data_IF_937949206979
#
_entry.id   IF_937949206979
#
_cell.length_a   1.000
_cell.length_b   1.000
_cell.length_c   1.000
_cell.angle_alpha   90.00
_cell.angle_beta   90.00
_cell.angle_gamma   90.00
#
_symmetry.space_group_name_H-M   'P 1'
#
loop_
_entity.id
_entity.type
_entity.pdbx_description
1 polymer ?
#
# COMPACT_ATOMS: atom_id res chain seq x y z
N UNK A 1 -43.85 -19.02 14.72
CA UNK A 1 -43.51 -17.92 14.70
C UNK A 1 -42.02 -17.92 13.93
N UNK A 2 -41.99 -16.88 12.93
CA UNK A 2 -41.27 -16.72 12.25
C UNK A 2 -40.20 -15.69 12.22
N UNK A 3 -39.44 -15.32 13.44
CA UNK A 3 -39.41 -14.62 13.78
C UNK A 3 -38.36 -13.98 12.27
N UNK A 4 -38.91 -13.12 11.10
CA UNK A 4 -37.80 -12.39 10.48
C UNK A 4 -36.71 -11.60 10.56
N UNK A 5 -35.35 -11.66 11.29
CA UNK A 5 -34.33 -11.03 11.53
C UNK A 5 -34.40 -9.58 10.24
N UNK A 6 -34.98 -8.60 10.80
CA UNK A 6 -35.29 -7.29 10.08
C UNK A 6 -33.68 -7.13 10.41
N UNK A 7 -33.08 -7.17 8.84
CA UNK A 7 -31.54 -6.73 8.49
C UNK A 7 -31.77 -5.31 8.61
N UNK A 8 -31.32 -4.54 9.96
CA UNK A 8 -31.26 -3.46 10.05
C UNK A 8 -30.54 -2.66 8.69
N UNK A 9 -31.86 -2.28 7.43
CA UNK A 9 -30.85 -1.47 6.39
C UNK A 9 -30.58 -0.12 6.72
N UNK A 10 -30.15 0.31 7.37
CA UNK A 10 -29.63 1.71 7.98
C UNK A 10 -28.88 2.19 7.18
N UNK A 11 -28.51 3.38 6.42
CA UNK A 11 -27.68 3.60 5.62
C UNK A 11 -26.91 5.26 6.05
N UNK A 12 -26.16 5.45 6.50
CA UNK A 12 -25.55 6.71 6.63
C UNK A 12 -24.87 6.98 5.99
N UNK A 13 -25.22 8.98 5.24
CA UNK A 13 -24.23 9.43 4.79
C UNK A 13 -23.81 10.26 5.18
N UNK A 14 -21.84 10.13 4.58
CA UNK A 14 -21.25 10.90 5.12
C UNK A 14 -20.48 11.81 3.23
N UNK A 15 -20.34 13.46 4.14
CA UNK A 15 -19.92 14.14 2.70
C UNK A 15 -18.54 14.75 3.38
N UNK A 16 -17.71 14.54 2.71
CA UNK A 16 -16.47 15.11 2.12
C UNK A 16 -16.27 16.34 2.25
N UNK A 17 -16.28 16.96 3.22
CA UNK A 17 -16.40 18.56 3.02
C UNK A 17 -15.30 19.56 1.69
N UNK A 18 -14.13 19.04 2.07
CA UNK A 18 -12.91 19.24 0.90
C UNK A 18 -13.22 19.15 -0.83
N UNK A 19 -13.97 17.87 -0.74
CA UNK A 19 -14.30 17.57 -2.17
C UNK A 19 -15.84 17.47 -2.46
N UNK A 20 -16.52 17.63 -1.79
CA UNK A 20 -17.87 17.35 -2.07
C UNK A 20 -18.32 16.35 -2.12
N UNK A 21 -17.82 15.14 -2.27
CA UNK A 21 -17.79 13.33 -2.56
C UNK A 21 -18.67 13.38 -1.30
N UNK A 22 -19.69 12.43 -1.24
CA UNK A 22 -20.38 11.16 -0.70
C UNK A 22 -20.02 10.06 -0.44
N UNK A 23 -20.13 9.40 0.65
CA UNK A 23 -20.06 7.70 0.95
C UNK A 23 -21.36 7.40 1.98
N UNK A 24 -22.08 6.14 1.16
CA UNK A 24 -23.15 5.65 2.19
C UNK A 24 -22.66 4.42 2.66
N UNK A 25 -22.13 4.61 4.13
CA UNK A 25 -22.28 3.04 4.88
C UNK A 25 -23.66 2.35 5.63
N UNK A 26 -23.72 0.83 5.50
CA UNK A 26 -24.32 0.73 6.05
C UNK A 26 -24.09 0.09 7.37
N UNK A 27 -24.72 -0.52 8.90
CA UNK A 27 -24.05 -0.45 9.88
C UNK A 27 -23.04 -1.29 10.42
N UNK A 28 -22.61 -2.14 9.32
CA UNK A 28 -21.50 -3.43 9.74
C UNK A 28 -20.60 -2.59 9.12
N UNK A 29 -20.09 -1.81 8.04
CA UNK A 29 -18.86 -0.98 7.59
C UNK A 29 -18.79 0.31 8.35
N UNK A 30 -19.94 0.81 9.51
CA UNK A 30 -19.99 1.65 10.47
C UNK A 30 -18.82 1.11 11.25
N UNK A 31 -19.38 -0.10 11.95
CA UNK A 31 -19.06 -0.50 12.76
C UNK A 31 -17.19 -0.88 12.67
N UNK A 32 -16.90 -1.23 11.64
CA UNK A 32 -15.25 -1.00 11.65
C UNK A 32 -14.46 0.06 11.50
N UNK A 33 -15.03 1.41 11.59
CA UNK A 33 -14.55 2.75 11.68
C UNK A 33 -15.60 3.40 12.93
N UNK A 34 -14.23 3.33 14.29
CA UNK A 34 -14.63 3.55 15.55
C UNK A 34 -14.96 4.76 15.67
N UNK A 35 -14.55 5.78 14.81
CA UNK A 35 -14.42 7.36 14.81
C UNK A 35 -15.80 7.89 14.35
N UNK A 36 -16.35 6.90 12.91
CA UNK A 36 -17.82 7.20 12.58
C UNK A 36 -18.88 6.52 13.49
N UNK A 37 -18.79 5.23 13.74
CA UNK A 37 -19.52 4.94 15.13
C UNK A 37 -19.88 5.78 16.18
N UNK A 38 -18.73 6.70 16.33
CA UNK A 38 -19.27 7.46 17.96
C UNK A 38 -19.73 8.52 17.41
N UNK A 39 -19.54 9.42 16.12
CA UNK A 39 -19.99 10.17 15.16
C UNK A 39 -21.36 10.10 15.66
N UNK A 40 -22.14 9.04 14.91
CA UNK A 40 -23.46 8.54 14.21
C UNK A 40 -24.02 8.31 15.87
N UNK A 41 -23.50 7.56 16.88
CA UNK A 41 -24.24 7.16 18.19
C UNK A 41 -24.05 8.95 19.09
N UNK A 42 -23.65 9.40 18.75
CA UNK A 42 -23.92 10.66 19.76
C UNK A 42 -24.45 11.87 18.41
N UNK A 43 -25.47 11.38 17.54
CA UNK A 43 -25.84 12.20 16.77
C UNK A 43 -26.47 13.62 17.53
N UNK A 44 -27.14 13.46 18.82
CA UNK A 44 -27.71 14.41 19.53
C UNK A 44 -27.04 15.76 20.17
N UNK A 45 -25.72 14.80 20.18
CA UNK A 45 -24.17 16.22 20.85
C UNK A 45 -23.58 16.97 19.91
N UNK A 46 -22.86 17.93 20.62
CA UNK A 46 -22.37 18.96 19.96
C UNK A 46 -21.17 18.51 18.50
N UNK A 47 -21.11 17.37 18.61
CA UNK A 47 -19.94 16.36 17.66
C UNK A 47 -21.04 16.11 16.23
N UNK A 48 -22.15 16.42 16.40
CA UNK A 48 -22.67 15.44 15.36
C UNK A 48 -22.78 17.12 14.18
N UNK A 49 -21.78 16.88 12.86
CA UNK A 49 -21.80 18.15 12.02
C UNK A 49 -22.90 17.45 10.66
N UNK A 50 -24.38 17.13 11.19
CA UNK A 50 -25.02 16.80 10.54
C UNK A 50 -25.46 18.32 9.26
N UNK A 51 -25.87 18.16 8.22
CA UNK A 51 -26.28 19.44 7.49
C UNK A 51 -27.45 19.19 7.42
N UNK A 52 -28.41 19.71 6.91
CA UNK A 52 -29.89 20.32 6.10
C UNK A 52 -30.52 18.64 5.87
N UNK A 53 -29.83 18.22 5.06
CA UNK A 53 -30.34 16.72 4.76
C UNK A 53 -29.97 15.01 5.12
N UNK A 54 -29.15 15.83 6.52
CA UNK A 54 -28.94 14.87 7.53
C UNK A 54 -27.94 13.99 7.26
N UNK A 55 -27.14 14.74 6.24
CA UNK A 55 -25.49 14.05 6.05
C UNK A 55 -24.12 14.15 6.99
N UNK A 56 -23.90 13.62 7.68
CA UNK A 56 -22.72 13.96 8.52
C UNK A 56 -21.32 14.43 7.76
N UNK A 57 -21.25 15.50 7.82
CA UNK A 57 -20.16 16.53 7.85
C UNK A 57 -18.64 16.13 7.65
N UNK A 58 -18.14 15.37 7.14
CA UNK A 58 -16.35 15.44 7.07
C UNK A 58 -15.42 16.37 7.16
N UNK A 59 -15.05 16.81 7.97
CA UNK A 59 -14.02 17.93 7.84
C UNK A 59 -12.37 17.66 7.68
N UNK A 60 -11.33 18.20 7.37
CA UNK A 60 -9.97 17.89 7.09
C UNK A 60 -9.57 17.02 8.70
N UNK A 61 -9.04 16.10 9.00
CA UNK A 61 -7.93 15.69 7.95
C UNK A 61 -8.69 14.48 6.56
N UNK A 62 -9.82 14.11 6.39
CA UNK A 62 -11.31 13.44 5.90
C UNK A 62 -10.52 13.34 4.22
N UNK A 63 -9.48 13.24 3.27
CA UNK A 63 -9.33 13.02 2.26
C UNK A 63 -10.30 12.07 1.54
N UNK A 64 -11.19 12.06 0.56
CA UNK A 64 -12.12 11.69 0.13
C UNK A 64 -11.45 9.93 -0.61
N UNK A 65 -9.90 10.34 -1.47
CA UNK A 65 -9.40 9.33 -1.87
C UNK A 65 -8.71 8.20 -0.73
N UNK A 66 -8.08 8.93 0.33
CA UNK A 66 -7.38 8.28 1.64
C UNK A 66 -8.50 7.68 2.31
N UNK A 67 -9.62 7.99 2.67
CA UNK A 67 -10.65 7.56 3.00
C UNK A 67 -11.21 6.27 2.07
N UNK A 68 -11.46 5.92 1.48
CA UNK A 68 -11.97 4.65 0.46
C UNK A 68 -10.65 3.69 0.38
N UNK A 69 -9.24 4.32 0.20
CA UNK A 69 -8.50 3.26 0.12
C UNK A 69 -7.97 2.46 1.65
N UNK A 70 -8.72 3.16 3.10
CA UNK A 70 -8.22 3.10 4.15
C UNK A 70 -9.59 2.01 4.52
N UNK A 71 -10.75 2.21 4.02
CA UNK A 71 -12.19 2.04 4.50
C UNK A 71 -12.64 0.07 4.04
N UNK A 72 -11.39 0.37 2.86
CA UNK A 72 -11.30 -0.95 1.65
C UNK A 72 -10.36 -1.76 2.13
N UNK A 73 -9.40 -1.45 2.92
CA UNK A 73 -8.06 -1.92 3.28
C UNK A 73 -9.04 -2.93 4.80
N UNK A 74 -9.11 -1.80 6.01
CA UNK A 74 -9.91 -2.68 6.90
C UNK A 74 -11.14 -3.75 6.31
N UNK A 75 -12.28 -3.34 5.81
CA UNK A 75 -13.24 -3.79 5.02
C UNK A 75 -12.78 -5.61 4.66
N UNK A 76 -11.78 -5.41 4.24
CA UNK A 76 -11.17 -6.63 3.28
C UNK A 76 -10.15 -7.49 4.93
N UNK A 77 -9.83 -6.86 5.42
CA UNK A 77 -8.56 -7.23 7.06
C UNK A 77 -7.36 -7.58 6.24
N UNK A 78 -7.15 -6.51 5.00
CA UNK A 78 -5.76 -6.85 4.24
C UNK A 78 -5.09 -5.27 3.47
N UNK A 79 -4.32 -5.29 4.58
CA UNK A 79 -2.62 -4.29 4.67
C UNK A 79 -2.53 -3.71 3.21
N UNK A 80 -2.15 -4.58 2.46
CA UNK A 80 -1.83 -4.69 1.08
C UNK A 80 -2.57 -3.41 0.44
N UNK A 81 -4.17 -3.75 0.62
CA UNK A 81 -4.95 -3.08 -0.12
C UNK A 81 -5.00 -1.61 -0.09
N UNK A 82 -4.62 -0.73 1.01
CA UNK A 82 -4.53 0.38 1.25
C UNK A 82 -3.31 1.40 0.07
N UNK A 83 -2.42 0.64 -0.34
CA UNK A 83 -1.19 0.97 -0.48
C UNK A 83 -1.59 0.32 -2.10
N UNK A 84 -2.60 -0.50 -2.62
CA UNK A 84 -2.94 -0.76 -4.23
C UNK A 84 -4.13 0.19 -4.37
N UNK A 85 -4.57 0.32 -4.04
CA UNK A 85 -5.58 1.07 -4.31
C UNK A 85 -5.79 2.94 -4.74
N UNK A 86 -4.18 3.51 -3.00
CA UNK A 86 -4.02 4.28 -2.88
C UNK A 86 -3.09 5.04 -4.04
N UNK A 87 -3.91 6.45 -5.26
CA UNK A 87 -3.17 6.75 -5.92
C UNK A 87 -1.16 6.82 -5.90
N UNK A 88 -0.65 6.70 -6.84
CA UNK A 88 0.67 6.74 -6.46
C UNK A 88 1.45 8.59 -6.18
N UNK A 89 0.56 9.41 -6.83
CA UNK A 89 0.95 10.72 -6.16
C UNK A 89 0.44 11.33 -5.07
N UNK A 90 -0.71 10.32 -4.14
CA UNK A 90 -1.44 10.81 -2.89
C UNK A 90 -0.43 10.35 -1.91
N UNK A 91 -0.47 11.13 -0.62
CA UNK A 91 0.22 11.25 0.49
C UNK A 91 -0.43 9.62 1.27
N UNK A 92 0.62 8.47 1.28
CA UNK A 92 0.59 7.23 1.65
C UNK A 92 0.80 7.80 3.09
N UNK A 93 1.48 8.02 3.83
CA UNK A 93 1.92 8.53 4.82
C UNK A 93 0.68 8.93 5.94
N UNK A 94 -0.62 10.90 5.07
CA UNK A 94 -1.45 11.16 5.40
C UNK A 94 -2.66 9.93 5.41
N UNK A 95 -2.74 8.85 4.17
CA UNK A 95 -3.67 7.41 4.81
C UNK A 95 -3.08 6.61 6.00
N UNK A 96 -1.81 6.65 6.21
CA UNK A 96 -1.75 5.75 7.07
C UNK A 96 -1.94 6.54 8.68
N UNK A 97 -1.69 7.81 8.46
CA UNK A 97 -2.31 8.74 10.10
C UNK A 97 -3.41 8.51 9.93
N UNK A 98 -4.37 8.44 9.31
CA UNK A 98 -6.28 8.34 9.12
C UNK A 98 -6.38 7.23 9.48
N UNK A 99 -5.68 5.86 9.43
CA UNK A 99 -6.37 5.00 10.10
C UNK A 99 -6.18 5.39 11.65
N UNK A 100 -5.16 5.56 12.26
CA UNK A 100 -4.99 5.77 13.87
C UNK A 100 -5.84 7.07 14.21
N UNK A 101 -6.43 8.05 13.38
CA UNK A 101 -7.28 8.90 13.41
C UNK A 101 -8.83 8.32 13.89
N UNK A 102 -8.87 7.36 12.35
CA UNK A 102 -10.45 6.65 12.91
C UNK A 102 -10.45 5.84 14.03
N UNK A 103 -9.50 5.38 14.86
CA UNK A 103 -9.24 4.75 15.59
C UNK A 103 -9.61 3.28 15.12
N UNK A 104 -9.03 2.54 13.98
CA UNK A 104 -9.17 1.44 13.42
C UNK A 104 -8.10 0.54 14.07
N UNK A 105 -8.15 -0.54 14.39
CA UNK A 105 -7.48 -1.83 14.74
C UNK A 105 -6.10 -1.54 14.01
N UNK A 106 -4.81 -0.94 14.62
CA UNK A 106 -3.68 -0.97 13.85
C UNK A 106 -3.47 -2.65 13.55
N UNK A 107 -2.88 -2.80 12.11
CA UNK A 107 -2.57 -3.93 12.05
C UNK A 107 -0.97 -4.53 12.71
N UNK A 108 -1.25 -6.00 13.02
CA UNK A 108 -0.11 -6.35 13.62
C UNK A 108 1.31 -5.98 13.34
N UNK A 109 2.00 -5.35 14.27
CA UNK A 109 3.49 -5.05 14.01
C UNK A 109 4.10 -6.60 13.83
N UNK A 110 4.65 -6.77 12.36
CA UNK A 110 5.32 -8.10 12.04
C UNK A 110 6.85 -7.79 12.98
N UNK A 111 6.93 -8.86 13.35
CA UNK A 111 8.34 -8.90 14.56
C UNK A 111 9.48 -8.64 13.44
N UNK A 112 10.84 -8.35 13.20
CA UNK A 112 11.56 -7.97 12.50
C UNK A 112 12.39 -9.71 12.57
N UNK A 113 12.05 -10.73 13.51
CA UNK A 113 12.31 -11.92 13.13
C UNK A 113 11.37 -12.68 12.10
N UNK A 114 10.40 -12.50 11.78
CA UNK A 114 9.37 -12.69 10.82
C UNK A 114 10.23 -11.93 9.28
N UNK A 115 11.16 -11.32 9.44
CA UNK A 115 11.46 -10.67 8.02
C UNK A 115 12.13 -11.91 6.90
N UNK A 116 12.88 -12.64 7.73
CA UNK A 116 12.74 -14.57 6.85
C UNK A 116 11.68 -14.52 5.34
N UNK A 117 10.67 -14.20 5.78
CA UNK A 117 9.60 -14.47 5.12
C UNK A 117 9.53 -13.33 3.86
N UNK A 118 10.09 -12.25 3.68
CA UNK A 118 10.28 -12.02 2.91
C UNK A 118 11.28 -12.01 1.69
N UNK A 119 12.22 -12.60 2.28
CA UNK A 119 13.41 -13.57 1.34
C UNK A 119 12.63 -14.63 0.64
N UNK A 120 11.94 -15.14 0.56
CA UNK A 120 11.05 -16.17 0.08
C UNK A 120 11.09 -16.35 -1.49
N UNK A 121 10.92 -14.91 -1.97
CA UNK A 121 10.83 -14.98 -3.17
C UNK A 121 12.35 -14.89 -4.34
N UNK A 122 13.17 -14.94 -3.83
CA UNK A 122 14.40 -14.33 -4.47
C UNK A 122 15.21 -15.33 -4.99
N UNK A 123 14.82 -16.01 -6.17
CA UNK A 123 15.64 -17.53 -5.89
C UNK A 123 16.75 -17.63 -6.36
N UNK A 124 17.06 -18.17 -5.36
CA UNK A 124 18.63 -19.37 -5.96
C UNK A 124 18.97 -19.62 -4.16
N UNK A 125 18.10 -19.95 -2.79
CA UNK A 125 18.79 -20.66 -1.82
C UNK A 125 17.86 -22.00 -1.48
N UNK A 126 18.44 -23.03 -1.83
CA UNK A 126 17.72 -24.60 -1.51
C UNK A 126 17.42 -24.53 0.24
N UNK A 127 18.24 -23.74 0.94
CA UNK A 127 17.34 -23.04 2.72
C UNK A 127 16.20 -22.97 2.70
N UNK A 128 15.63 -21.99 1.67
CA UNK A 128 14.41 -21.47 1.41
C UNK A 128 12.96 -22.36 1.54
N UNK A 129 13.27 -23.54 0.77
CA UNK A 129 12.45 -24.69 0.48
C UNK A 129 11.48 -24.97 1.40
N UNK A 130 12.32 -25.50 2.61
CA UNK A 130 12.08 -26.65 3.64
C UNK A 130 11.23 -25.31 4.58
N UNK A 131 10.71 -23.77 4.54
CA UNK A 131 10.02 -23.13 5.36
C UNK A 131 9.11 -22.41 4.90
N UNK A 132 8.94 -22.58 3.70
CA UNK A 132 7.91 -22.07 2.78
C UNK A 132 6.56 -22.64 2.69
N UNK A 133 5.67 -22.30 3.28
CA UNK A 133 4.57 -22.22 2.53
C UNK A 133 3.21 -21.37 2.58
N UNK A 134 3.55 -19.97 2.72
CA UNK A 134 2.36 -18.40 3.09
C UNK A 134 2.13 -18.69 1.73
N UNK A 135 0.73 -18.39 1.40
CA UNK A 135 0.07 -17.93 0.38
C UNK A 135 1.19 -16.44 -0.32
N UNK A 136 0.16 -16.48 -1.54
CA UNK A 136 0.93 -14.50 -2.39
C UNK A 136 0.07 -13.63 -0.98
N UNK A 137 -0.99 -13.93 -0.59
CA UNK A 137 -1.91 -13.17 0.39
C UNK A 137 -0.43 -12.65 1.10
N UNK A 138 -0.60 -13.62 2.13
CA UNK A 138 -0.15 -13.50 3.54
C UNK A 138 1.20 -12.47 3.30
N UNK A 139 2.02 -12.96 2.03
CA UNK A 139 3.08 -12.67 1.63
C UNK A 139 2.66 -11.22 1.75
N UNK A 140 1.95 -10.55 0.33
CA UNK A 140 1.58 -9.15 0.07
C UNK A 140 1.41 -8.57 1.56
N UNK A 141 0.38 -9.04 2.66
CA UNK A 141 -0.45 -8.42 3.72
C UNK A 141 1.05 -7.99 4.71
N UNK A 142 1.73 -9.32 4.60
CA UNK A 142 2.78 -9.20 5.79
C UNK A 142 4.10 -7.72 5.48
N UNK A 143 3.93 -7.88 4.29
CA UNK A 143 5.06 -6.68 3.47
C UNK A 143 4.71 -5.07 3.52
N UNK A 144 3.25 -5.39 3.46
CA UNK A 144 2.30 -4.23 3.36
C UNK A 144 2.27 -3.78 5.07
N UNK A 145 2.42 -4.58 6.23
CA UNK A 145 1.94 -4.11 7.83
C UNK A 145 3.89 -3.68 8.35
N UNK A 146 4.85 -4.49 7.67
CA UNK A 146 6.43 -4.27 7.24
C UNK A 146 6.44 -2.51 7.08
N UNK A 147 5.28 -2.14 5.72
CA UNK A 147 5.84 -0.72 5.39
C UNK A 147 5.01 -0.26 6.05
N UNK A 148 3.75 -0.37 6.65
CA UNK A 148 3.02 0.35 8.05
C UNK A 148 3.73 0.48 9.45
N UNK A 149 4.46 -0.35 9.83
CA UNK A 149 5.64 -0.51 10.95
C UNK A 149 6.54 0.39 10.69
N UNK A 150 7.26 0.19 9.16
CA UNK A 150 8.52 1.21 9.31
C UNK A 150 8.03 2.67 9.18
N UNK A 151 6.74 3.22 8.98
CA UNK A 151 5.82 4.55 8.94
C UNK A 151 5.96 4.99 10.44
N UNK A 152 5.63 4.27 11.16
CA UNK A 152 5.24 4.77 12.79
C UNK A 152 6.49 4.33 13.28
N UNK A 153 7.92 4.28 12.74
CA UNK A 153 9.03 4.49 13.80
C UNK A 153 8.63 3.41 14.74
N UNK A 154 8.41 1.93 14.10
CA UNK A 154 8.44 0.71 14.90
C UNK A 154 9.85 0.02 15.36
N UNK A 155 10.50 0.36 14.49
CA UNK A 155 12.15 -0.29 14.22
C UNK A 155 13.40 0.75 14.99
N UNK A 156 14.30 0.29 15.06
CA UNK A 156 15.32 0.77 15.86
C UNK A 156 16.21 1.39 14.97
N UNK A 157 15.94 2.03 14.23
CA UNK A 157 17.01 3.05 13.37
C UNK A 157 18.44 3.04 13.76
N UNK A 158 19.02 3.16 14.79
CA UNK A 158 20.18 3.53 15.02
C UNK A 158 20.94 2.03 15.44
N UNK A 159 20.14 1.22 15.11
CA UNK A 159 21.14 -0.34 14.98
C UNK A 159 21.54 -0.38 13.44
N UNK A 160 22.44 -0.90 12.96
CA UNK A 160 23.05 -1.01 11.37
C UNK A 160 22.65 -2.20 11.40
N UNK A 161 22.33 -3.29 12.20
CA UNK A 161 21.96 -4.58 11.54
C UNK A 161 20.07 -4.42 11.29
N UNK A 162 19.76 -3.56 11.95
CA UNK A 162 18.19 -4.00 11.95
C UNK A 162 18.46 -2.29 10.02
N UNK A 163 19.04 -1.87 10.29
CA UNK A 163 19.13 -0.92 8.90
C UNK A 163 19.52 -1.47 7.78
N UNK A 164 20.39 -2.50 7.68
CA UNK A 164 20.56 -3.63 6.65
C UNK A 164 19.45 -4.57 6.10
N UNK A 165 19.08 -4.96 7.55
CA UNK A 165 17.70 -6.17 7.22
C UNK A 165 16.44 -5.31 6.16
N UNK A 166 16.04 -3.71 6.86
CA UNK A 166 15.33 -3.05 6.61
C UNK A 166 15.13 -2.29 4.84
N UNK A 167 16.86 -2.15 4.65
CA UNK A 167 17.13 -2.14 3.04
C UNK A 167 16.80 -3.29 1.87
N UNK A 168 17.66 -4.10 2.62
CA UNK A 168 17.52 -5.38 2.04
C UNK A 168 16.01 -5.61 1.94
N UNK A 169 14.97 -5.78 2.71
CA UNK A 169 13.70 -6.04 2.12
C UNK A 169 12.94 -4.97 1.28
N UNK A 170 13.56 -3.76 1.69
CA UNK A 170 12.76 -2.82 0.87
C UNK A 170 13.05 -3.06 -0.82
N UNK A 171 14.21 -3.45 -1.16
CA UNK A 171 15.26 -4.18 -2.64
C UNK A 171 13.96 -4.87 -2.61
N UNK A 172 14.29 -6.17 -1.96
CA UNK A 172 13.25 -7.46 -2.69
C UNK A 172 11.69 -6.97 -3.05
N UNK A 173 11.06 -6.10 -2.11
CA UNK A 173 10.19 -5.38 -2.57
C UNK A 173 10.08 -4.26 -3.79
N UNK A 174 11.10 -3.76 -4.20
CA UNK A 174 11.22 -3.16 -5.41
C UNK A 174 11.47 -3.84 -6.89
N UNK A 175 12.13 -4.98 -6.24
CA UNK A 175 12.80 -6.31 -7.29
C UNK A 175 11.73 -7.05 -7.74
N UNK A 176 10.81 -7.49 -6.99
CA UNK A 176 10.01 -8.51 -7.55
C UNK A 176 8.76 -7.86 -8.33
N UNK A 177 8.52 -7.53 -9.40
CA UNK A 177 7.55 -7.60 -9.95
C UNK A 177 6.14 -8.20 -10.34
N UNK A 178 6.45 -9.87 -10.31
CA UNK A 178 5.46 -11.16 -9.73
C UNK A 178 4.21 -11.05 -8.78
N UNK A 179 5.30 -10.58 -7.48
CA UNK A 179 4.50 -10.37 -5.87
C UNK A 179 4.15 -9.26 -5.90
N UNK A 180 4.59 -7.84 -5.88
CA UNK A 180 4.23 -6.50 -5.71
C UNK A 180 3.93 -5.79 -6.83
N UNK A 181 2.41 -4.95 -6.71
CA UNK A 181 2.10 -4.09 -8.08
C UNK A 181 3.28 -2.98 -8.21
N UNK A 182 2.60 -1.88 -9.06
CA UNK A 182 2.85 -0.91 -9.59
C UNK A 182 3.25 0.44 -8.78
N UNK A 183 2.00 0.29 -8.05
CA UNK A 183 1.84 1.73 -6.84
C UNK A 183 2.17 0.79 -5.79
N UNK A 184 2.09 -0.52 -5.18
CA UNK A 184 2.97 -0.91 -3.87
C UNK A 184 4.46 -0.38 -3.75
N UNK A 185 5.15 -0.90 -4.68
CA UNK A 185 6.74 -0.42 -5.05
C UNK A 185 6.51 1.28 -5.19
N UNK A 186 5.85 1.58 -5.68
CA UNK A 186 6.12 3.10 -4.86
C UNK A 186 5.68 3.84 -3.88
N UNK A 187 4.99 3.20 -3.50
CA UNK A 187 4.45 3.62 -1.64
C UNK A 187 5.72 3.37 -1.10
N UNK A 188 6.19 2.09 -1.27
CA UNK A 188 7.33 1.75 -0.33
C UNK A 188 8.79 2.91 -0.52
N UNK A 189 8.70 2.83 -1.46
CA UNK A 189 9.95 3.93 -1.66
C UNK A 189 9.57 5.21 -0.87
N UNK A 190 8.66 5.64 -1.34
CA UNK A 190 7.96 6.86 -0.96
C UNK A 190 8.36 6.54 1.23
N UNK A 191 7.34 5.57 1.62
CA UNK A 191 7.54 5.63 3.29
C UNK A 191 9.23 5.57 3.31
N UNK A 192 10.34 4.73 2.66
CA UNK A 192 11.36 4.42 2.97
C UNK A 192 11.74 6.13 2.94
N UNK A 193 11.91 6.99 1.82
CA UNK A 193 12.32 8.33 1.40
C UNK A 193 12.11 9.07 2.71
N UNK A 194 10.77 9.49 3.49
CA UNK A 194 10.28 9.91 4.31
C UNK A 194 11.14 9.61 5.24
N UNK A 195 10.87 8.02 5.86
CA UNK A 195 11.07 7.31 7.57
C UNK A 195 12.35 7.25 7.58
N UNK A 196 12.96 6.48 6.85
CA UNK A 196 14.57 5.96 7.40
C UNK A 196 15.47 6.63 6.49
N UNK A 197 15.46 7.37 5.07
CA UNK A 197 16.50 7.26 3.69
C UNK A 197 18.06 7.84 4.82
N UNK A 198 17.81 9.26 5.51
CA UNK A 198 19.14 9.72 6.32
C UNK A 198 19.84 8.30 7.46
N UNK A 199 19.37 7.60 7.19
CA UNK A 199 19.92 6.22 7.87
C UNK A 199 20.89 5.50 7.12
N UNK A 200 20.54 5.22 5.97
CA UNK A 200 21.09 5.05 4.68
C UNK A 200 22.46 5.32 4.37
N UNK A 201 23.56 4.68 3.90
CA UNK A 201 24.38 5.40 2.86
C UNK A 201 24.18 6.03 1.91
N UNK A 202 24.96 6.78 1.56
CA UNK A 202 24.70 7.19 -0.10
C UNK A 202 24.82 6.29 -1.22
N UNK A 203 25.65 5.07 -1.17
CA UNK A 203 25.19 4.22 -2.38
C UNK A 203 24.25 3.27 -2.14
N UNK A 204 23.73 2.79 -1.02
CA UNK A 204 22.75 1.95 -0.64
C UNK A 204 21.60 3.13 -1.51
N UNK A 205 21.34 4.70 -0.81
CA UNK A 205 20.36 5.49 -1.45
C UNK A 205 20.56 5.16 -3.09
N UNK A 206 21.44 5.20 -3.28
CA UNK A 206 21.78 5.28 -4.94
C UNK A 206 21.14 4.12 -5.53
N UNK A 207 21.49 2.92 -4.92
CA UNK A 207 21.00 1.22 -5.06
C UNK A 207 19.53 1.74 -5.40
N UNK A 208 18.99 2.04 -4.10
CA UNK A 208 17.34 1.84 -4.26
C UNK A 208 16.79 2.75 -5.65
N UNK A 209 17.27 3.89 -5.44
CA UNK A 209 16.45 4.91 -6.37
C UNK A 209 16.71 4.55 -7.92
N UNK A 210 18.24 3.81 -8.26
CA UNK A 210 18.11 3.58 -9.62
C UNK A 210 17.49 1.97 -9.88
N UNK A 211 16.94 1.32 -9.05
CA UNK A 211 16.29 0.33 -9.09
C UNK A 211 15.23 0.51 -9.51
N UNK A 212 14.36 1.85 -8.50
CA UNK A 212 12.93 2.36 -9.03
C UNK A 212 13.01 2.87 -10.20
N UNK A 213 13.51 3.42 -10.84
CA UNK A 213 13.76 4.36 -11.66
C UNK A 213 13.84 3.40 -13.24
N UNK A 214 14.72 2.40 -13.13
CA UNK A 214 14.59 1.05 -13.89
C UNK A 214 12.67 0.50 -14.08
N UNK A 215 12.08 0.25 -12.88
CA UNK A 215 11.16 -0.25 -12.99
C UNK A 215 9.89 0.79 -13.44
N UNK A 216 10.17 2.34 -13.22
CA UNK A 216 9.45 3.23 -14.12
C UNK A 216 9.47 3.01 -15.55
N UNK A 217 10.78 3.21 -16.50
CA UNK A 217 11.55 2.85 -17.11
C UNK A 217 10.77 1.46 -17.91
N UNK A 218 10.80 0.38 -17.69
CA UNK A 218 10.12 -0.74 -17.78
C UNK A 218 8.79 -0.82 -17.76
N UNK A 219 8.00 0.09 -17.43
CA UNK A 219 6.55 0.62 -17.31
C UNK A 219 6.29 1.05 -18.27
N UNK A 220 7.10 2.28 -18.70
CA UNK A 220 6.70 2.85 -20.05
C UNK A 220 6.95 2.33 -21.26
N UNK A 221 8.04 1.54 -21.12
CA UNK A 221 8.03 0.89 -22.45
C UNK A 221 7.26 -0.48 -22.84
N UNK A 222 6.93 -0.95 -21.38
CA UNK A 222 5.46 -1.91 -22.18
C UNK A 222 4.23 -1.46 -21.95
N UNK A 223 3.74 -0.03 -21.46
CA UNK A 223 2.83 0.48 -22.10
C UNK A 223 2.74 0.99 -23.51
N UNK A 224 4.02 1.24 -23.68
CA UNK A 224 4.04 1.58 -25.28
C UNK A 224 4.02 0.48 -26.11
N UNK A 225 4.91 -0.26 -25.73
CA UNK A 225 4.34 -1.63 -26.82
C UNK A 225 3.32 -2.26 -27.00
N UNK A 226 1.96 -2.36 -25.77
CA UNK A 226 0.62 -2.19 -25.82
C UNK A 226 0.03 -1.48 -27.06
N UNK A 227 0.58 -0.25 -27.26
CA UNK A 227 0.50 0.69 -28.54
C UNK A 227 0.56 0.74 -29.39
N UNK A 228 1.48 -0.50 -29.91
CA UNK A 228 1.73 -0.77 -31.17
C UNK A 228 1.55 -2.66 -31.58
N UNK A 229 0.51 -2.68 -31.27
CA UNK A 229 -0.09 -3.91 -31.98
C UNK A 229 -1.47 -3.44 -32.82
N UNK A 230 -1.56 -3.72 -34.58
CA UNK A 230 -1.02 -4.51 -35.41
C UNK A 230 -0.71 -3.92 -37.14
N UNK A 231 -0.64 -2.67 -36.75
CA UNK A 231 -0.40 -2.03 -38.39
C UNK A 231 0.49 -1.01 -38.62
N UNK A 232 1.45 -0.49 -37.30
CA UNK A 232 2.94 0.21 -37.73
C UNK A 232 4.21 -0.33 -36.99
N UNK A 233 4.89 -0.15 -37.87
CA UNK A 233 6.72 -0.56 -37.53
C UNK A 233 6.79 0.72 -36.37
N UNK A 234 7.87 0.23 -35.06
CA UNK A 234 8.43 0.80 -34.89
C UNK A 234 9.55 1.84 -35.63
N UNK A 235 9.70 3.26 -35.00
CA UNK A 235 10.23 3.92 -36.07
C UNK A 235 11.66 3.66 -35.81
N UNK A 236 12.81 4.02 -36.79
CA UNK A 236 14.11 3.19 -36.25
C UNK A 236 14.81 4.09 -35.47
N UNK A 237 14.39 5.11 -34.55
CA UNK A 237 15.39 5.44 -33.57
C UNK A 237 15.03 4.33 -32.08
N UNK A 238 14.21 3.36 -31.91
CA UNK A 238 13.88 2.49 -30.77
C UNK A 238 15.19 1.52 -30.93
N UNK A 239 16.03 1.51 -32.56
CA UNK A 239 17.35 1.09 -32.31
C UNK A 239 18.50 1.13 -31.12
N UNK A 240 18.80 1.87 -30.78
CA UNK A 240 19.77 1.94 -29.75
C UNK A 240 19.09 2.14 -27.98
N UNK A 241 17.65 1.57 -27.78
CA UNK A 241 17.47 1.07 -26.66
C UNK A 241 17.59 -0.25 -26.14
N UNK A 242 18.06 -1.24 -27.09
CA UNK A 242 18.35 -2.55 -26.78
C UNK A 242 19.87 -2.69 -26.32
N UNK A 243 20.54 -2.21 -25.47
CA UNK A 243 21.92 -2.99 -25.72
C UNK A 243 21.83 -3.28 -23.67
N UNK A 244 21.04 -4.37 -23.62
CA UNK A 244 20.95 -4.98 -22.64
C UNK A 244 22.76 -6.18 -22.58
N UNK A 245 23.22 -5.41 -21.55
CA UNK A 245 24.22 -6.20 -21.36
C UNK A 245 23.90 -7.73 -20.47
N UNK A 246 23.17 -8.55 -21.40
CA UNK A 246 23.31 -9.94 -20.69
C UNK A 246 24.48 -10.75 -21.73
N UNK A 247 25.22 -11.18 -20.42
CA UNK A 247 26.12 -12.57 -20.86
C UNK A 247 25.36 -13.28 -21.35
N UNK A 248 25.92 -13.43 -23.13
CA UNK A 248 25.63 -14.70 -23.72
C UNK A 248 26.81 -15.65 -23.29
N UNK A 249 26.06 -16.71 -22.49
CA UNK A 249 26.81 -18.26 -21.77
C UNK A 249 26.38 -19.09 -23.27
N UNK A 250 27.11 -19.09 -24.42
CA UNK A 250 27.71 -20.12 -25.19
C UNK A 250 26.75 -21.44 -24.86
N UNK A 251 25.62 -21.71 -25.13
CA UNK A 251 25.67 -23.57 -24.82
C UNK A 251 26.07 -24.04 -25.93
N UNK A 252 27.09 -25.17 -25.87
CA UNK A 252 27.58 -26.10 -27.01
C UNK A 252 26.83 -26.91 -27.85
#
# INVERSE_FOLDING_TARGET
>A
MTDTLEVDNTRYTFRFTDSNQCICLNQQQLDCIPYLSVLVSHKDNFLSNQNETGEYLLHPPFHYTWFIAVQHSISSEQPYTLFTELPEHENILGAIQLIDYLGCTSFPLPLLKETDLLFSNSTTDERLVTYHRANLVETRNTTAEFVIALSKNAYNLHDYKTVNEIISLIKIILTNPTVYSSRFRHHVLTVAKECCWMYFSKVQQLQLYTTHQNIQKQRKLNSLMYLYDDNNPLPDDFSNVFVWKGTYIALK
#
